data_IF_090006038875
#
_entry.id   IF_090006038875
#
_cell.length_a   1.000
_cell.length_b   1.000
_cell.length_c   1.000
_cell.angle_alpha   90.00
_cell.angle_beta   90.00
_cell.angle_gamma   90.00
#
_symmetry.space_group_name_H-M   'P 1'
#
loop_
_entity.id
_entity.type
_entity.pdbx_description
1 polymer ?
#
# COMPACT_ATOMS: atom_id res chain seq x y z
N UNK A 1 -7.46 -4.28 -14.79
CA UNK A 1 -8.74 -3.11 -14.26
C UNK A 1 -8.56 -1.72 -13.96
N UNK A 2 -9.41 -1.16 -14.74
CA UNK A 2 -8.80 0.33 -14.14
C UNK A 2 -10.07 1.00 -12.50
N UNK A 3 -9.32 0.71 -11.61
CA UNK A 3 -10.38 1.09 -10.74
C UNK A 3 -10.36 2.35 -10.37
N UNK A 4 -9.56 3.36 -11.09
CA UNK A 4 -9.55 4.94 -11.19
C UNK A 4 -9.71 5.26 -12.26
N UNK A 5 -10.60 6.43 -11.65
CA UNK A 5 -10.91 7.39 -13.06
C UNK A 5 -10.41 8.70 -12.95
N UNK A 6 -9.72 8.91 -13.37
CA UNK A 6 -8.86 10.69 -12.36
C UNK A 6 -9.83 11.68 -12.37
N UNK A 7 -10.78 11.75 -13.12
CA UNK A 7 -11.40 13.19 -13.81
C UNK A 7 -12.60 13.31 -12.83
N UNK A 8 -12.54 12.19 -12.37
CA UNK A 8 -13.87 11.73 -11.20
C UNK A 8 -13.61 11.68 -9.57
N UNK A 9 -12.60 11.52 -9.58
CA UNK A 9 -12.14 11.45 -8.00
C UNK A 9 -11.90 13.05 -7.69
N UNK A 10 -10.99 13.53 -8.39
CA UNK A 10 -10.26 14.40 -7.76
C UNK A 10 -10.48 15.64 -9.23
N UNK A 11 -10.00 17.18 -8.53
CA UNK A 11 -9.49 18.35 -9.49
C UNK A 11 -8.53 18.06 -9.91
N UNK A 12 -7.62 17.51 -8.91
CA UNK A 12 -5.93 17.38 -9.87
C UNK A 12 -5.65 16.35 -10.04
N UNK A 13 -4.71 16.02 -9.54
CA UNK A 13 -3.84 15.24 -10.06
C UNK A 13 -3.57 13.69 -9.15
N UNK A 14 -4.51 12.90 -9.19
CA UNK A 14 -4.51 11.42 -8.15
C UNK A 14 -4.03 10.36 -8.09
N UNK A 15 -3.21 10.78 -9.70
CA UNK A 15 -2.06 9.35 -9.94
C UNK A 15 -0.67 9.88 -9.15
N UNK A 16 -0.55 11.58 -8.42
CA UNK A 16 0.25 11.63 -7.95
C UNK A 16 0.10 11.65 -6.78
N UNK A 17 -1.25 12.00 -6.11
CA UNK A 17 -1.26 11.55 -4.59
C UNK A 17 -0.93 10.33 -4.43
N UNK A 18 -2.22 9.53 -5.29
CA UNK A 18 -1.59 7.53 -5.36
C UNK A 18 0.03 7.63 -5.01
N UNK A 19 0.54 8.31 -5.92
CA UNK A 19 2.18 8.05 -5.49
C UNK A 19 2.16 8.41 -4.10
N UNK A 20 2.21 9.31 -3.79
CA UNK A 20 2.38 10.25 -2.48
C UNK A 20 2.35 8.92 -1.03
N UNK A 21 1.03 8.58 -1.48
CA UNK A 21 0.20 7.54 -0.25
C UNK A 21 1.60 6.30 -0.82
N UNK A 22 1.79 5.61 -1.63
CA UNK A 22 2.53 4.49 -1.64
C UNK A 22 4.16 4.76 -1.50
N UNK A 23 4.12 6.44 -2.00
CA UNK A 23 5.75 6.35 -1.38
C UNK A 23 5.84 6.39 0.30
N UNK A 24 4.54 6.62 0.82
CA UNK A 24 4.73 6.99 2.46
C UNK A 24 4.49 6.09 3.27
N UNK A 25 3.90 4.96 2.68
CA UNK A 25 3.61 3.29 2.74
C UNK A 25 5.15 2.67 2.97
N UNK A 26 6.37 2.83 1.72
CA UNK A 26 7.14 2.35 1.16
C UNK A 26 8.07 2.70 2.36
N UNK A 27 8.20 4.34 2.72
CA UNK A 27 9.03 4.96 3.64
C UNK A 27 8.72 4.39 5.50
N UNK A 28 7.52 4.10 5.88
CA UNK A 28 7.42 3.74 6.34
C UNK A 28 7.42 2.14 7.10
N UNK A 29 7.67 1.41 5.96
CA UNK A 29 8.39 0.14 5.88
C UNK A 29 9.74 -0.03 6.31
N UNK A 30 10.53 1.23 5.83
CA UNK A 30 11.93 1.54 5.58
C UNK A 30 12.40 1.78 6.83
N UNK A 31 11.94 2.40 7.72
CA UNK A 31 11.67 3.26 8.42
C UNK A 31 12.35 2.04 9.66
N UNK A 32 11.30 0.63 9.47
CA UNK A 32 11.49 -0.47 10.27
C UNK A 32 12.45 -1.31 10.62
N UNK A 33 12.62 -1.45 9.11
CA UNK A 33 13.18 -2.86 8.13
C UNK A 33 14.01 -2.05 7.03
N UNK A 34 15.02 -1.88 6.88
CA UNK A 34 15.73 -1.42 5.64
C UNK A 34 15.95 -2.37 4.78
N UNK A 35 15.73 -3.46 4.87
CA UNK A 35 15.59 -4.84 3.89
C UNK A 35 13.77 -5.09 3.14
N UNK A 36 13.32 -3.97 3.79
CA UNK A 36 11.96 -4.45 3.49
C UNK A 36 11.70 -4.49 1.90
N UNK A 37 10.64 -5.38 1.45
CA UNK A 37 10.01 -5.11 0.15
C UNK A 37 9.03 -4.62 -0.17
N UNK A 38 8.62 -3.99 -0.75
CA UNK A 38 6.85 -3.42 -0.62
C UNK A 38 6.84 -2.87 -2.10
N UNK A 39 5.80 -3.87 -2.54
CA UNK A 39 5.19 -3.71 -4.00
C UNK A 39 3.77 -3.39 -3.73
N UNK A 40 3.63 -2.01 -3.34
CA UNK A 40 2.16 -1.86 -3.02
C UNK A 40 1.95 -0.65 -3.63
N UNK A 41 0.39 -0.94 -4.32
CA UNK A 41 -0.43 0.13 -5.36
C UNK A 41 -1.27 0.98 -4.71
N UNK A 42 -1.41 2.40 -4.87
CA UNK A 42 -2.68 3.07 -4.13
C UNK A 42 -3.40 3.30 -5.23
N UNK A 43 -4.92 3.09 -5.37
CA UNK A 43 -6.06 3.86 -5.99
C UNK A 43 -6.76 4.59 -5.28
N UNK A 44 -7.28 5.67 -5.91
CA UNK A 44 -8.36 6.14 -5.13
C UNK A 44 -9.92 6.20 -6.32
N UNK A 45 -10.78 6.17 -5.80
CA UNK A 45 -12.28 6.34 -6.32
C UNK A 45 -12.95 7.15 -5.46
N UNK A 46 -13.38 8.30 -5.52
CA UNK A 46 -14.39 9.17 -4.98
C UNK A 46 -14.32 9.14 -3.56
N UNK A 47 -14.47 8.66 -2.30
CA UNK A 47 -13.87 8.59 -1.00
C UNK A 47 -13.20 7.69 -0.35
N UNK A 48 -12.79 6.85 -1.79
CA UNK A 48 -12.11 5.02 -1.17
C UNK A 48 -11.21 5.33 -1.63
N UNK A 49 -9.95 4.88 -0.57
CA UNK A 49 -8.69 4.97 -1.07
C UNK A 49 -8.29 3.22 -0.87
N UNK A 50 -7.60 2.67 -2.08
CA UNK A 50 -7.36 1.05 -2.00
C UNK A 50 -6.30 0.70 -1.47
N UNK A 51 -5.40 -0.13 -1.09
CA UNK A 51 -4.44 0.26 -0.94
C UNK A 51 -3.98 -1.36 -1.23
N UNK A 52 -3.27 -2.28 -1.82
CA UNK A 52 -3.00 -3.63 -2.52
C UNK A 52 -1.52 -3.93 -2.88
N UNK A 53 -1.30 -5.01 -2.66
CA UNK A 53 -0.07 -5.40 -3.20
C UNK A 53 0.52 -6.13 -2.18
N UNK A 54 1.88 -6.37 -2.18
CA UNK A 54 2.48 -7.45 -1.69
C UNK A 54 3.41 -6.77 -0.61
N UNK A 55 3.86 -7.26 0.78
CA UNK A 55 5.05 -6.84 1.35
C UNK A 55 5.95 -7.72 1.69
N UNK A 56 7.32 -8.33 2.11
CA UNK A 56 8.51 -8.48 2.97
C UNK A 56 8.88 -7.99 3.75
N UNK A 57 8.74 -7.85 5.33
CA UNK A 57 9.35 -6.75 6.28
C UNK A 57 8.94 -7.33 7.25
N UNK A 58 10.01 -6.81 7.90
CA UNK A 58 9.48 -7.06 9.46
C UNK A 58 8.80 -5.72 10.33
N UNK A 59 8.18 -5.06 9.54
CA UNK A 59 7.79 -4.13 10.26
C UNK A 59 6.18 -3.72 10.06
N UNK A 60 5.73 -3.12 11.13
CA UNK A 60 4.02 -3.13 11.61
C UNK A 60 4.14 -1.60 10.90
N UNK A 61 2.79 -1.52 9.88
CA UNK A 61 2.45 -0.83 9.37
C UNK A 61 0.98 -0.23 9.55
N UNK A 62 0.32 0.67 10.09
CA UNK A 62 -0.96 0.75 9.95
C UNK A 62 -0.93 1.68 8.44
N UNK A 63 -1.57 0.97 7.61
CA UNK A 63 -1.62 1.29 6.21
C UNK A 63 -2.95 2.56 6.13
N UNK A 64 -3.54 2.33 7.09
CA UNK A 64 -4.66 2.90 6.76
C UNK A 64 -4.44 4.29 7.46
N UNK A 65 -3.66 4.79 8.38
CA UNK A 65 -3.31 5.66 9.37
C UNK A 65 -2.53 6.53 8.08
N UNK A 66 -0.89 5.73 7.96
CA UNK A 66 -0.62 6.58 6.95
C UNK A 66 -0.89 7.02 5.34
N UNK A 67 -2.39 6.46 5.17
CA UNK A 67 -3.20 6.81 3.94
C UNK A 67 -3.56 8.52 4.23
N UNK A 68 -4.34 8.10 5.88
CA UNK A 68 -5.40 9.42 5.93
C UNK A 68 -4.45 10.39 6.18
N UNK A 69 -2.98 10.38 7.08
CA UNK A 69 -2.50 11.31 7.15
C UNK A 69 -1.37 11.87 5.86
N UNK A 70 -1.51 10.87 4.67
CA UNK A 70 -0.34 11.69 3.60
C UNK A 70 -1.79 12.58 2.80
N UNK A 71 -3.10 12.11 3.13
CA UNK A 71 -3.79 12.78 2.54
C UNK A 71 -4.29 14.08 3.18
N UNK A 72 -3.87 14.17 4.38
CA UNK A 72 -3.95 15.27 5.57
C UNK A 72 -3.35 15.91 4.87
N UNK A 73 -1.75 15.78 4.80
CA UNK A 73 -0.62 16.84 4.45
C UNK A 73 -1.14 17.50 2.99
N UNK A 74 -1.49 16.97 1.97
CA UNK A 74 -1.64 17.45 0.94
C UNK A 74 -2.83 18.56 1.16
N UNK A 75 -3.71 18.27 1.93
CA UNK A 75 -4.73 19.26 2.31
C UNK A 75 -6.49 18.75 2.07
N UNK A 76 -6.09 17.94 2.45
CA UNK A 76 -7.56 17.19 1.73
C UNK A 76 -8.50 16.84 3.38
N UNK A 77 -9.40 17.14 3.73
CA UNK A 77 -10.08 16.86 5.31
C UNK A 77 -11.28 15.46 4.77
N UNK A 78 -11.47 15.54 3.66
CA UNK A 78 -12.37 14.84 3.84
C UNK A 78 -12.16 13.35 4.26
N UNK A 79 -13.42 12.92 4.71
CA UNK A 79 -13.17 11.57 5.47
C UNK A 79 -13.23 10.78 4.00
N UNK A 80 -12.14 9.63 4.41
CA UNK A 80 -11.85 8.93 3.39
C UNK A 80 -12.03 7.55 3.95
N UNK A 81 -12.67 6.33 3.33
CA UNK A 81 -12.53 4.96 3.58
C UNK A 81 -11.30 4.22 2.88
N UNK A 82 -10.64 3.69 3.64
CA UNK A 82 -9.54 2.91 3.13
C UNK A 82 -9.94 1.37 3.11
N UNK A 83 -9.63 0.91 2.00
CA UNK A 83 -9.17 -0.41 1.64
C UNK A 83 -7.90 -1.24 1.50
N UNK A 84 -7.39 -2.18 2.20
CA UNK A 84 -6.31 -2.89 2.15
C UNK A 84 -6.66 -4.33 1.62
N UNK A 85 -5.60 -4.57 1.29
CA UNK A 85 -5.53 -5.90 0.39
C UNK A 85 -3.80 -5.78 0.06
N UNK A 86 -3.30 -6.65 1.45
CA UNK A 86 -2.25 -6.35 1.35
C UNK A 86 -1.29 -7.73 2.04
N UNK A 87 -0.73 -9.01 1.10
CA UNK A 87 -0.10 -9.71 1.22
C UNK A 87 1.46 -9.84 2.12
N UNK A 88 1.37 -9.53 3.50
CA UNK A 88 2.73 -9.80 4.12
C UNK A 88 3.24 -10.94 4.38
N UNK A 89 4.72 -10.92 4.20
CA UNK A 89 5.36 -11.71 4.76
C UNK A 89 6.38 -11.52 5.37
N UNK A 90 6.95 -12.52 6.41
CA UNK A 90 8.34 -11.93 7.02
C UNK A 90 9.30 -12.40 6.77
N UNK A 91 10.78 -11.98 6.65
CA UNK A 91 11.53 -12.47 6.48
C UNK A 91 12.44 -13.94 6.73
N UNK A 92 11.59 -14.15 7.69
CA UNK A 92 12.00 -15.52 8.28
C UNK A 92 10.80 -16.54 7.64
N UNK A 93 9.59 -15.93 7.37
CA UNK A 93 9.09 -17.16 6.18
C UNK A 93 8.99 -17.38 5.35
N UNK A 94 9.79 -15.90 4.71
CA UNK A 94 10.20 -16.22 3.31
C UNK A 94 11.13 -17.43 3.22
N UNK A 95 12.63 -17.43 3.93
CA UNK A 95 14.01 -17.69 4.02
C UNK A 95 13.65 -19.54 4.16
N UNK A 96 12.45 -19.50 5.60
CA UNK A 96 11.87 -20.85 5.55
C UNK A 96 11.41 -21.64 4.53
N UNK A 97 10.55 -21.17 3.53
CA UNK A 97 9.80 -21.45 2.72
C UNK A 97 10.47 -21.78 1.68
N UNK A 98 11.23 -21.82 1.05
CA UNK A 98 11.84 -21.60 0.13
C UNK A 98 11.60 -22.50 -0.49
N UNK A 99 10.69 -22.98 -0.10
CA UNK A 99 10.57 -23.70 -0.52
C UNK A 99 9.17 -23.17 -0.75
N UNK A 100 8.94 -24.59 -0.51
CA UNK A 100 7.68 -24.72 -0.73
C UNK A 100 7.05 -23.83 -0.87
N UNK A 101 6.32 -23.87 -1.02
CA UNK A 101 5.46 -23.40 -1.19
C UNK A 101 5.25 -22.45 -2.12
N UNK A 102 5.67 -22.60 -1.51
CA UNK A 102 5.76 -21.64 -2.75
C UNK A 102 4.98 -21.05 -2.98
N UNK A 103 5.07 -21.43 -3.35
CA UNK A 103 4.83 -21.22 -3.72
C UNK A 103 3.48 -20.59 -3.42
N UNK A 104 3.36 -21.77 -3.17
CA UNK A 104 2.31 -21.27 -3.30
C UNK A 104 2.02 -20.00 -2.84
N UNK A 105 2.08 -20.01 -2.55
CA UNK A 105 1.29 -19.48 -2.22
C UNK A 105 1.44 -18.81 -2.77
N UNK A 106 1.99 -18.77 -3.11
CA UNK A 106 1.72 -17.44 -3.69
C UNK A 106 1.82 -17.06 -3.82
N UNK A 107 1.55 -17.27 -4.01
CA UNK A 107 1.36 -16.93 -4.47
C UNK A 107 0.70 -16.32 -4.36
N UNK A 108 0.26 -16.29 -4.26
CA UNK A 108 0.22 -15.53 -5.07
C UNK A 108 -0.75 -15.11 -4.84
N UNK A 109 -1.34 -15.73 -5.13
CA UNK A 109 -1.52 -15.30 -5.00
C UNK A 109 -1.93 -14.87 -5.40
#
# INVERSE_FOLDING_TARGET
MKIITSESVFKGHPDKICDQISDAILDAHLEQDRNARVAVETAIKDDVVFIFGEVTSKASVNYKEVALDTLKEIGYDDPFDVIEKISKQSDDIALGVNHTNEHEQGAGD
#
